data_IF_143574364059
#
_entry.id   IF_143574364059
#
_cell.length_a   1.000
_cell.length_b   1.000
_cell.length_c   1.000
_cell.angle_alpha   90.00
_cell.angle_beta   90.00
_cell.angle_gamma   90.00
#
_symmetry.space_group_name_H-M   'P 1'
#
loop_
_entity.id
_entity.type
_entity.pdbx_description
1 polymer ?
#
# COMPACT_ATOMS: atom_id res chain seq x y z
N UNK A 1 19.68 -0.47 -6.90
CA UNK A 1 18.47 0.14 -7.94
C UNK A 1 17.45 -0.17 -6.82
N UNK A 2 16.71 0.12 -6.40
CA UNK A 2 15.33 0.50 -5.79
C UNK A 2 14.18 -0.78 -6.53
N UNK A 3 14.24 -1.40 -5.65
CA UNK A 3 13.19 -2.67 -6.31
C UNK A 3 11.66 -1.79 -6.50
N UNK A 4 10.87 -2.21 -7.93
CA UNK A 4 9.51 -1.47 -7.87
C UNK A 4 8.65 -2.23 -6.82
N UNK A 5 8.11 -1.39 -5.79
CA UNK A 5 7.18 -1.98 -4.73
C UNK A 5 6.03 -2.28 -5.49
N UNK A 6 5.50 -3.31 -5.14
CA UNK A 6 3.82 -4.11 -5.99
C UNK A 6 3.31 -3.45 -5.44
N UNK A 7 2.10 -3.77 -6.38
CA UNK A 7 1.05 -2.64 -6.74
C UNK A 7 -0.40 -3.44 -6.82
N UNK A 8 -1.22 -3.62 -5.76
CA UNK A 8 -2.49 -3.91 -5.98
C UNK A 8 -3.59 -3.26 -5.82
N UNK A 9 -4.50 -2.90 -6.84
CA UNK A 9 -5.65 -2.25 -6.64
C UNK A 9 -6.86 -3.38 -6.96
N UNK A 10 -7.73 -3.08 -6.07
CA UNK A 10 -9.55 -3.71 -6.41
C UNK A 10 -9.81 -2.33 -7.40
N UNK A 11 -9.94 -2.95 -8.89
CA UNK A 11 -11.32 -1.96 -9.23
C UNK A 11 -12.57 -2.54 -9.02
N UNK A 12 -13.43 -2.12 -8.08
CA UNK A 12 -15.10 -2.69 -8.02
C UNK A 12 -15.90 -2.69 -9.10
N UNK A 13 -15.59 -1.63 -10.15
CA UNK A 13 -16.38 -1.80 -11.28
C UNK A 13 -18.13 -1.37 -10.83
N UNK A 14 -18.93 -1.19 -11.30
CA UNK A 14 -20.26 -0.75 -11.41
C UNK A 14 -21.31 -1.69 -10.22
N UNK A 15 -20.37 -3.10 -10.03
CA UNK A 15 -21.54 -3.86 -9.19
C UNK A 15 -21.41 -4.43 -8.17
N UNK A 16 -22.08 -3.29 -7.04
CA UNK A 16 -21.33 -3.59 -5.64
C UNK A 16 -22.70 -3.14 -4.61
N UNK A 17 -22.62 -3.48 -3.56
CA UNK A 17 -23.42 -3.29 -2.60
C UNK A 17 -23.08 -2.67 -1.33
N UNK A 18 -23.73 -2.41 -0.34
CA UNK A 18 -22.96 -1.70 1.00
C UNK A 18 -22.50 -3.00 1.98
N UNK A 19 -23.47 -3.90 1.61
CA UNK A 19 -22.73 -5.08 2.74
C UNK A 19 -21.50 -5.74 2.32
N UNK A 20 -21.03 -5.86 1.08
CA UNK A 20 -19.79 -5.93 -0.16
C UNK A 20 -18.71 -5.42 0.70
N UNK A 21 -18.80 -4.21 0.37
CA UNK A 21 -17.85 -2.58 0.81
C UNK A 21 -17.93 -3.10 2.06
N UNK A 22 -18.77 -3.05 2.79
CA UNK A 22 -18.60 -2.71 4.49
C UNK A 22 -18.08 -4.33 4.78
N UNK A 23 -18.01 -5.42 4.46
CA UNK A 23 -17.56 -6.67 4.63
C UNK A 23 -15.84 -7.06 4.15
N UNK A 24 -15.73 -6.03 2.89
CA UNK A 24 -14.12 -5.90 2.52
C UNK A 24 -13.47 -5.04 3.43
N UNK A 25 -14.21 -3.80 3.70
CA UNK A 25 -13.17 -2.73 4.51
C UNK A 25 -12.97 -3.59 5.35
N UNK A 26 -13.90 -4.11 6.38
CA UNK A 26 -13.72 -4.67 7.96
C UNK A 26 -12.72 -5.52 7.52
N UNK A 27 -12.28 -6.31 6.71
CA UNK A 27 -11.82 -7.29 6.60
C UNK A 27 -10.16 -6.73 6.23
N UNK A 28 -10.43 -5.74 5.46
CA UNK A 28 -8.89 -4.78 5.21
C UNK A 28 -8.65 -4.57 6.97
N UNK A 29 -9.01 -3.34 6.63
CA UNK A 29 -9.20 -3.03 8.70
C UNK A 29 -8.45 -4.18 9.74
N UNK A 30 -9.18 -5.27 9.70
CA UNK A 30 -9.11 -6.38 10.67
C UNK A 30 -7.58 -7.24 10.65
N UNK A 31 -7.45 -7.69 9.66
CA UNK A 31 -6.61 -8.75 8.88
C UNK A 31 -5.34 -8.44 8.42
N UNK A 32 -5.43 -6.98 7.98
CA UNK A 32 -4.12 -6.40 7.36
C UNK A 32 -3.11 -6.20 8.74
N UNK A 33 -2.17 -7.34 9.37
CA UNK A 33 -1.78 -6.91 10.72
C UNK A 33 -0.06 -6.29 10.44
N UNK A 34 0.23 -5.88 9.43
CA UNK A 34 1.20 -5.48 8.83
C UNK A 34 1.14 -3.85 8.59
N UNK A 35 1.97 -2.84 8.36
CA UNK A 35 2.08 -1.78 7.73
C UNK A 35 2.48 -1.96 5.88
N UNK A 36 1.84 -1.62 5.25
CA UNK A 36 1.83 -1.42 3.63
C UNK A 36 3.15 -0.75 3.30
N UNK A 37 4.30 -0.44 3.91
CA UNK A 37 5.37 -0.09 3.37
C UNK A 37 6.05 -0.63 2.16
N UNK A 38 6.03 -1.36 2.34
CA UNK A 38 7.21 -2.45 0.61
C UNK A 38 5.79 -2.83 -0.26
N UNK A 39 4.93 -2.54 -0.03
CA UNK A 39 4.15 -2.61 -1.16
C UNK A 39 2.92 -2.00 -0.97
N UNK A 40 1.94 -1.53 -1.95
CA UNK A 40 1.00 -0.94 -2.25
C UNK A 40 -0.53 -1.41 -2.31
N UNK A 41 -1.31 -1.51 -1.68
CA UNK A 41 -2.64 -1.64 -1.77
C UNK A 41 -3.73 0.18 -2.15
N UNK A 42 -4.71 -0.67 -3.24
CA UNK A 42 -5.19 0.35 -3.55
C UNK A 42 -7.20 -0.24 -3.50
N UNK A 43 -7.90 0.82 -3.44
CA UNK A 43 -9.26 -0.14 -3.70
C UNK A 43 -9.97 1.22 -4.23
N UNK A 44 -10.85 0.82 -5.39
CA UNK A 44 -11.39 1.81 -6.44
C UNK A 44 -12.58 1.73 -6.32
N UNK A 45 -13.57 1.79 -5.36
CA UNK A 45 -14.87 2.11 -5.43
C UNK A 45 -15.86 2.69 -6.65
N UNK A 46 -16.86 2.46 -6.87
CA UNK A 46 -17.72 3.42 -7.66
C UNK A 46 -17.79 4.61 -6.87
N UNK A 47 -18.00 5.55 -7.47
CA UNK A 47 -18.41 6.99 -7.26
C UNK A 47 -19.26 7.29 -5.73
N UNK A 48 -20.64 6.60 -5.60
CA UNK A 48 -21.36 6.46 -5.00
C UNK A 48 -20.61 5.94 -3.48
N UNK A 49 -20.16 5.17 -3.62
CA UNK A 49 -19.13 4.95 -2.30
C UNK A 49 -17.71 5.27 -1.41
N UNK A 50 -17.15 5.85 -2.63
CA UNK A 50 -16.55 6.75 -2.19
C UNK A 50 -16.07 7.66 -0.82
N UNK A 51 -16.57 8.28 -0.63
CA UNK A 51 -16.88 8.66 1.24
C UNK A 51 -16.49 7.64 2.69
N UNK A 52 -17.79 6.77 2.10
CA UNK A 52 -18.15 5.59 2.92
C UNK A 52 -16.30 4.86 2.95
N UNK A 53 -15.82 4.88 1.68
CA UNK A 53 -14.79 3.72 1.74
C UNK A 53 -13.49 4.73 2.04
N UNK A 54 -13.31 6.00 1.99
CA UNK A 54 -12.03 6.42 2.68
C UNK A 54 -12.25 7.01 4.17
N UNK A 55 -13.63 7.60 4.59
CA UNK A 55 -13.95 7.42 5.78
C UNK A 55 -13.38 6.10 6.83
N UNK A 56 -14.10 5.14 6.21
CA UNK A 56 -13.78 3.91 6.63
C UNK A 56 -12.42 2.94 7.24
N UNK A 57 -11.99 3.25 5.79
CA UNK A 57 -10.90 2.07 5.43
C UNK A 57 -9.60 2.39 6.50
N UNK A 58 -8.87 1.80 6.77
CA UNK A 58 -7.35 2.39 7.26
C UNK A 58 -6.58 3.13 6.12
N UNK A 59 -5.60 4.06 7.02
CA UNK A 59 -5.12 5.06 6.20
C UNK A 59 -4.13 4.75 5.20
N UNK A 60 -3.18 3.60 5.75
CA UNK A 60 -2.20 2.94 4.97
C UNK A 60 -2.85 2.23 3.52
N UNK A 61 -4.19 2.18 3.36
CA UNK A 61 -4.66 1.41 2.21
C UNK A 61 -5.57 2.60 1.72
N UNK A 62 -5.01 3.21 0.56
CA UNK A 62 -5.42 4.04 -0.28
C UNK A 62 -6.81 3.82 -1.32
N UNK A 63 -7.24 4.72 -1.59
CA UNK A 63 -8.80 5.06 -2.47
C UNK A 63 -8.61 5.93 -3.76
N UNK A 64 -9.08 5.00 -4.71
CA UNK A 64 -8.62 5.62 -6.16
C UNK A 64 -10.17 6.00 -6.34
N UNK A 65 -10.38 6.89 -7.23
CA UNK A 65 -11.66 7.15 -7.95
C UNK A 65 -11.83 5.89 -9.19
N UNK A 66 -12.91 5.45 -10.06
CA UNK A 66 -12.75 4.89 -10.84
C UNK A 66 -12.45 5.79 -12.37
N UNK A 67 -12.85 6.95 -12.53
CA UNK A 67 -12.61 7.79 -13.10
C UNK A 67 -12.94 9.33 -12.90
N UNK A 68 -12.46 10.52 -13.77
CA UNK A 68 -12.97 11.98 -13.07
C UNK A 68 -13.33 12.80 -13.89
N UNK A 69 -13.24 13.65 -14.22
CA UNK A 69 -13.52 14.76 -15.15
C UNK A 69 -12.76 16.49 -14.94
N UNK A 70 -11.91 16.54 -15.74
CA UNK A 70 -10.94 17.87 -16.05
C UNK A 70 -11.77 18.90 -16.21
N UNK A 71 -11.70 20.02 -15.29
CA UNK A 71 -12.64 21.27 -15.80
C UNK A 71 -11.93 21.86 -16.62
N UNK A 72 -12.78 21.97 -17.34
CA UNK A 72 -12.18 23.22 -18.62
C UNK A 72 -12.60 24.15 -18.60
N UNK A 73 -12.85 24.56 -20.13
CA UNK A 73 -13.06 26.38 -20.01
C UNK A 73 -14.38 27.08 -19.15
N UNK A 74 -15.09 26.34 -18.24
CA UNK A 74 -16.62 26.33 -17.34
C UNK A 74 -16.26 25.35 -16.26
N UNK A 75 -15.87 25.65 -15.42
CA UNK A 75 -15.98 25.17 -14.04
C UNK A 75 -17.29 24.72 -13.82
N UNK A 76 -17.80 23.55 -13.40
CA UNK A 76 -19.14 23.15 -12.41
C UNK A 76 -19.88 23.40 -13.43
N UNK A 77 -20.11 23.24 -14.84
CA UNK A 77 -20.77 22.78 -16.03
C UNK A 77 -21.11 21.85 -16.26
N UNK A 78 -20.46 20.51 -15.56
CA UNK A 78 -20.72 19.27 -16.20
C UNK A 78 -21.16 18.36 -15.24
N UNK A 79 -22.92 18.37 -15.56
CA UNK A 79 -23.67 17.31 -14.95
C UNK A 79 -22.96 16.17 -14.82
N UNK A 80 -23.49 15.45 -13.12
CA UNK A 80 -23.06 14.23 -13.39
C UNK A 80 -21.45 13.89 -13.17
N UNK A 81 -20.64 14.57 -14.00
CA UNK A 81 -19.22 14.93 -13.63
C UNK A 81 -18.96 14.95 -12.58
N UNK A 82 -17.75 13.78 -11.77
CA UNK A 82 -16.55 14.60 -10.49
C UNK A 82 -15.42 15.01 -10.93
N UNK A 83 -15.01 16.01 -10.31
CA UNK A 83 -13.92 16.98 -10.94
C UNK A 83 -13.07 16.28 -9.94
N UNK A 84 -11.41 16.33 -10.70
CA UNK A 84 -10.14 16.05 -9.92
C UNK A 84 -10.23 16.75 -8.16
N UNK A 85 -10.85 18.20 -7.96
CA UNK A 85 -10.42 18.85 -6.82
C UNK A 85 -11.37 18.37 -5.73
N UNK A 86 -12.49 18.11 -6.48
CA UNK A 86 -13.38 16.97 -5.27
C UNK A 86 -12.91 15.78 -5.11
N UNK A 87 -12.00 14.65 -5.82
CA UNK A 87 -11.55 13.89 -5.38
C UNK A 87 -10.67 13.99 -4.46
N UNK A 88 -9.84 15.43 -4.69
CA UNK A 88 -8.62 16.03 -3.59
C UNK A 88 -9.42 16.24 -2.45
N UNK A 89 -10.35 16.84 -2.22
CA UNK A 89 -11.52 17.48 -1.23
C UNK A 89 -11.98 16.38 -0.33
N UNK A 90 -12.08 15.07 -0.90
CA UNK A 90 -12.42 14.18 -0.14
C UNK A 90 -11.12 13.27 0.11
N UNK A 91 -10.41 13.50 -0.13
CA UNK A 91 -8.87 13.04 0.69
C UNK A 91 -8.54 11.75 -0.62
N UNK A 92 -9.03 11.40 -1.25
CA UNK A 92 -9.04 10.42 -2.75
C UNK A 92 -7.40 10.59 -3.20
N UNK A 93 -6.79 9.21 -3.68
CA UNK A 93 -5.49 10.38 -3.88
C UNK A 93 -4.80 9.55 -4.97
N UNK A 94 -5.77 9.04 -5.54
CA UNK A 94 -5.46 8.18 -7.17
C UNK A 94 -7.04 8.04 -7.80
N UNK A 95 -6.41 7.97 -8.99
CA UNK A 95 -7.58 7.94 -10.38
C UNK A 95 -6.99 6.75 -10.99
N UNK A 96 -8.23 6.07 -11.44
CA UNK A 96 -8.18 5.21 -12.62
C UNK A 96 -8.46 5.93 -14.25
N UNK A 97 -7.88 6.18 -14.79
CA UNK A 97 -7.82 6.69 -16.14
C UNK A 97 -7.63 5.83 -17.46
N UNK A 98 -8.78 5.72 -18.75
CA UNK A 98 -8.18 5.44 -19.67
C UNK A 98 -8.86 3.39 -19.48
N UNK A 99 -9.57 3.04 -18.82
CA UNK A 99 -9.75 1.72 -18.73
C UNK A 99 -10.39 1.21 -20.10
N UNK A 100 -10.70 0.40 -20.05
CA UNK A 100 -10.59 -0.60 -21.49
C UNK A 100 -12.76 -0.26 -21.58
N UNK A 101 -13.23 -0.58 -20.64
CA UNK A 101 -14.49 -0.37 -20.62
C UNK A 101 -14.72 1.60 -21.03
N UNK A 102 -14.18 2.14 -20.53
CA UNK A 102 -14.31 3.66 -20.66
C UNK A 102 -13.98 4.10 -21.92
N UNK A 103 -13.07 3.38 -22.42
CA UNK A 103 -12.63 3.46 -23.74
C UNK A 103 -13.68 3.11 -25.61
N UNK A 104 -13.89 1.78 -24.95
CA UNK A 104 -15.15 0.92 -26.06
C UNK A 104 -16.57 1.47 -25.40
N UNK A 105 -17.22 1.82 -24.20
CA UNK A 105 -18.46 1.62 -24.29
C UNK A 105 -18.88 3.23 -24.39
N UNK A 106 -17.46 4.29 -23.73
CA UNK A 106 -17.93 5.33 -23.69
C UNK A 106 -16.98 6.50 -24.91
N UNK A 107 -16.42 5.73 -25.61
CA UNK A 107 -15.58 6.36 -26.57
C UNK A 107 -14.25 7.35 -26.29
N UNK A 108 -13.92 7.17 -24.55
CA UNK A 108 -12.76 7.99 -24.60
C UNK A 108 -11.33 7.83 -25.63
N UNK A 109 -11.37 8.43 -26.20
CA UNK A 109 -10.05 8.88 -27.06
C UNK A 109 -8.88 9.04 -26.50
N UNK A 110 -7.61 8.32 -27.17
CA UNK A 110 -6.19 8.46 -26.53
C UNK A 110 -5.43 9.39 -25.85
N UNK A 111 -5.89 11.04 -26.70
CA UNK A 111 -5.32 12.13 -26.50
C UNK A 111 -6.15 12.47 -25.32
N UNK A 112 -7.83 12.30 -24.99
CA UNK A 112 -8.28 12.82 -23.69
C UNK A 112 -7.93 11.98 -22.67
N UNK A 113 -7.69 10.70 -23.02
CA UNK A 113 -6.57 10.39 -21.93
C UNK A 113 -5.47 10.44 -21.48
N UNK A 114 -4.28 10.75 -22.25
CA UNK A 114 -3.33 11.47 -22.09
C UNK A 114 -3.56 13.10 -21.49
N UNK A 115 -4.63 14.26 -21.85
CA UNK A 115 -4.91 15.00 -21.10
C UNK A 115 -5.14 14.79 -19.36
N UNK A 116 -5.99 13.57 -19.45
CA UNK A 116 -6.75 13.30 -18.17
C UNK A 116 -5.52 12.96 -16.97
N UNK A 117 -4.90 12.15 -17.52
CA UNK A 117 -3.55 12.15 -16.73
C UNK A 117 -2.76 13.26 -16.13
N UNK A 118 -2.19 14.27 -17.35
CA UNK A 118 -1.54 15.67 -17.08
C UNK A 118 -2.37 16.18 -16.21
N UNK A 119 -3.66 16.68 -16.37
CA UNK A 119 -4.74 17.26 -15.29
C UNK A 119 -4.69 16.60 -13.63
N UNK A 120 -4.70 15.20 -13.80
CA UNK A 120 -5.35 14.31 -12.68
C UNK A 120 -3.36 14.50 -11.89
N UNK A 121 -2.79 14.26 -12.64
CA UNK A 121 -0.94 14.69 -11.95
C UNK A 121 -0.61 16.41 -11.55
N UNK A 122 -1.62 17.27 -12.17
CA UNK A 122 -1.20 18.45 -11.67
C UNK A 122 -2.19 18.93 -10.31
N UNK A 123 -3.59 18.21 -10.26
CA UNK A 123 -4.11 18.48 -9.04
C UNK A 123 -3.42 17.92 -7.87
N UNK A 124 -2.44 16.73 -8.02
CA UNK A 124 -2.05 16.04 -6.82
C UNK A 124 -1.94 14.69 -6.47
N UNK A 125 -3.23 14.12 -7.76
CA UNK A 125 -3.59 13.19 -7.88
C UNK A 125 -2.52 11.87 -8.28
N UNK A 126 -2.43 10.66 -7.90
CA UNK A 126 -1.87 9.59 -8.46
C UNK A 126 -2.65 8.60 -9.56
N UNK A 127 -1.68 8.11 -10.53
CA UNK A 127 -3.03 8.02 -11.54
C UNK A 127 -2.54 6.46 -11.88
N UNK A 128 -3.61 5.42 -12.04
CA UNK A 128 -3.53 4.27 -12.66
C UNK A 128 -3.95 4.41 -14.02
N UNK A 129 -2.63 4.94 -15.44
CA UNK A 129 -2.95 4.72 -16.54
C UNK A 129 -3.41 3.61 -17.34
N UNK A 130 -4.21 3.14 -17.86
CA UNK A 130 -4.60 1.85 -18.37
C UNK A 130 -4.57 2.03 -19.62
N UNK A 131 -3.79 1.25 -20.43
CA UNK A 131 -3.76 1.15 -22.32
C UNK A 131 -3.59 -0.92 -22.09
N UNK A 132 -4.40 -1.26 -23.53
CA UNK A 132 -4.39 -2.24 -23.72
C UNK A 132 -4.42 -2.80 -24.95
N UNK A 133 -4.78 -4.00 -25.71
CA UNK A 133 -4.64 -4.58 -27.37
C UNK A 133 -6.25 -4.26 -27.35
N UNK A 134 -6.80 -3.58 -28.36
CA UNK A 134 -8.46 -3.47 -28.37
C UNK A 134 -8.91 -4.91 -28.75
N UNK A 135 -9.85 -5.36 -29.46
CA UNK A 135 -10.40 -6.58 -29.39
C UNK A 135 -11.51 -6.08 -30.60
N UNK A 136 -12.02 -4.78 -30.85
CA UNK A 136 -13.00 -4.19 -31.63
C UNK A 136 -12.22 -3.48 -32.92
N UNK A 137 -13.00 -3.94 -33.92
CA UNK A 137 -12.25 -3.34 -35.27
C UNK A 137 -12.44 -1.41 -35.01
N UNK A 138 -11.34 -0.88 -35.93
CA UNK A 138 -11.20 0.72 -35.57
C UNK A 138 -10.67 0.81 -34.20
N UNK A 139 -10.37 0.12 -33.16
CA UNK A 139 -9.31 0.31 -31.93
C UNK A 139 -8.14 0.78 -31.86
N UNK A 140 -7.55 1.08 -30.82
CA UNK A 140 -6.10 2.06 -31.06
C UNK A 140 -5.33 1.05 -30.75
N UNK A 141 -4.29 1.03 -31.30
CA UNK A 141 -3.07 0.04 -31.31
C UNK A 141 -2.19 0.68 -30.06
N UNK A 142 -1.52 -1.00 -28.92
CA UNK A 142 -1.24 -0.08 -27.55
C UNK A 142 -0.03 0.52 -27.79
N UNK A 143 0.34 0.97 -28.53
CA UNK A 143 1.90 2.16 -29.00
C UNK A 143 0.77 3.47 -29.37
N UNK A 144 0.20 3.41 -29.68
CA UNK A 144 -0.68 4.17 -29.98
C UNK A 144 -1.11 5.28 -28.32
N UNK A 145 -1.60 4.72 -27.80
CA UNK A 145 -2.47 4.59 -26.86
C UNK A 145 -1.12 5.12 -25.77
N UNK A 146 0.21 4.98 -25.01
CA UNK A 146 0.87 4.48 -24.71
C UNK A 146 1.55 6.22 -24.87
N UNK A 147 1.61 6.30 -26.16
CA UNK A 147 2.05 7.54 -26.90
C UNK A 147 1.14 8.75 -26.23
N UNK A 148 0.26 8.35 -26.34
CA UNK A 148 -0.38 9.67 -26.04
C UNK A 148 -0.48 10.30 -24.41
N UNK A 149 -0.48 8.96 -23.41
CA UNK A 149 -0.04 9.60 -22.50
C UNK A 149 1.50 9.78 -21.97
N UNK A 150 2.63 9.62 -23.11
CA UNK A 150 3.45 9.91 -23.09
C UNK A 150 3.77 11.60 -23.42
N UNK A 151 3.22 11.82 -24.45
CA UNK A 151 3.03 13.03 -25.01
C UNK A 151 3.13 14.29 -23.94
N UNK A 152 2.23 13.71 -22.88
CA UNK A 152 1.12 14.32 -21.94
C UNK A 152 2.18 14.65 -20.11
N UNK A 153 3.02 13.25 -20.19
CA UNK A 153 3.64 13.11 -18.89
C UNK A 153 5.24 12.83 -19.12
N UNK A 154 5.68 14.59 -17.93
CA UNK A 154 6.89 14.45 -17.68
C UNK A 154 7.26 13.64 -16.13
N UNK A 155 6.71 13.97 -15.13
CA UNK A 155 7.13 13.07 -13.93
C UNK A 155 6.34 11.54 -13.70
N UNK A 156 6.74 10.58 -13.85
CA UNK A 156 6.42 9.21 -13.74
C UNK A 156 6.61 8.73 -12.57
N UNK A 157 6.58 9.88 -11.51
CA UNK A 157 6.95 8.92 -10.05
C UNK A 157 5.58 8.78 -9.55
N UNK A 158 4.18 9.77 -9.69
CA UNK A 158 2.75 9.48 -9.51
C UNK A 158 2.26 8.59 -10.72
N UNK A 159 3.00 7.87 -11.49
CA UNK A 159 2.16 6.95 -11.97
C UNK A 159 2.27 5.42 -12.07
N UNK A 160 1.25 4.58 -12.50
CA UNK A 160 1.37 3.27 -12.30
C UNK A 160 0.70 3.34 -14.03
N UNK A 161 1.20 2.19 -14.70
CA UNK A 161 0.52 2.10 -16.05
C UNK A 161 -0.20 0.65 -15.56
N UNK A 162 -1.34 0.44 -16.30
CA UNK A 162 -1.93 -0.66 -16.13
C UNK A 162 -2.41 -1.70 -17.72
N UNK A 163 -1.85 -2.57 -17.77
CA UNK A 163 -2.11 -3.62 -19.21
C UNK A 163 -2.80 -4.11 -18.83
N UNK A 164 -3.84 -4.30 -19.88
CA UNK A 164 -5.46 -4.85 -19.54
C UNK A 164 -5.05 -5.47 -21.09
N UNK A 165 -5.22 -6.90 -21.37
CA UNK A 165 -4.94 -7.99 -22.15
C UNK A 165 -6.06 -7.92 -23.04
N UNK A 166 -5.93 -8.12 -24.40
CA UNK A 166 -7.46 -8.82 -25.19
C UNK A 166 -7.84 -9.68 -24.35
N UNK A 167 -9.36 -9.96 -24.55
CA UNK A 167 -9.75 -11.05 -23.85
C UNK A 167 -9.27 -12.32 -24.42
N UNK A 168 -8.98 -13.20 -23.48
CA UNK A 168 -8.57 -14.61 -23.44
C UNK A 168 -7.05 -14.46 -23.61
N UNK A 169 -6.39 -13.75 -23.69
CA UNK A 169 -4.93 -13.46 -23.78
C UNK A 169 -4.00 -14.47 -22.73
N UNK A 170 -2.55 -15.67 -22.89
CA UNK A 170 -2.60 -16.51 -22.22
C UNK A 170 -1.63 -15.12 -20.97
N UNK A 171 -1.09 -15.80 -19.72
CA UNK A 171 -0.17 -15.74 -18.89
C UNK A 171 0.94 -15.16 -20.09
N UNK A 172 1.39 -16.04 -20.57
CA UNK A 172 2.68 -15.57 -21.10
C UNK A 172 2.79 -14.67 -22.19
N UNK A 173 1.74 -14.03 -22.96
CA UNK A 173 1.12 -13.29 -23.91
C UNK A 173 1.49 -11.97 -22.76
N UNK A 174 0.52 -11.69 -22.18
CA UNK A 174 0.66 -10.65 -20.74
C UNK A 174 2.49 -10.45 -20.63
N UNK A 175 3.06 -11.67 -19.80
CA UNK A 175 4.46 -11.36 -19.55
C UNK A 175 5.51 -11.10 -20.51
N UNK A 176 5.00 -10.82 -21.58
CA UNK A 176 5.75 -10.70 -23.19
C UNK A 176 5.76 -9.05 -23.71
N UNK A 177 4.25 -8.54 -23.20
CA UNK A 177 3.88 -7.40 -23.49
C UNK A 177 4.22 -6.34 -21.98
N UNK A 178 4.38 -6.77 -21.19
CA UNK A 178 4.98 -6.15 -20.11
C UNK A 178 6.31 -5.61 -20.06
N UNK A 179 6.93 -7.05 -20.78
CA UNK A 179 8.54 -6.66 -20.96
C UNK A 179 8.39 -5.49 -22.29
N UNK A 180 7.96 -5.62 -23.40
CA UNK A 180 7.92 -4.97 -24.60
C UNK A 180 7.66 -3.48 -24.34
N UNK A 181 6.28 -3.36 -22.57
CA UNK A 181 5.83 -1.53 -22.32
C UNK A 181 6.82 -1.40 -21.58
N UNK A 182 8.39 -1.85 -21.01
CA UNK A 182 9.34 -1.28 -20.16
C UNK A 182 10.19 -1.01 -21.39
N UNK A 183 11.02 -1.84 -22.80
CA UNK A 183 12.23 -1.46 -23.62
C UNK A 183 11.03 -0.62 -24.39
N UNK A 184 10.33 -0.28 -24.74
CA UNK A 184 9.49 1.14 -25.53
C UNK A 184 9.94 2.25 -24.67
N UNK A 185 9.79 2.33 -23.31
CA UNK A 185 9.58 3.19 -22.22
C UNK A 185 11.31 3.59 -22.23
N UNK A 186 11.97 2.70 -22.00
CA UNK A 186 13.16 2.67 -22.21
C UNK A 186 14.02 3.58 -23.19
N UNK A 187 13.22 3.16 -23.94
CA UNK A 187 13.39 4.06 -25.61
C UNK A 187 12.71 5.38 -25.77
N UNK A 188 11.60 5.70 -25.54
CA UNK A 188 11.17 6.99 -25.69
C UNK A 188 10.86 8.16 -24.54
N UNK A 189 11.34 7.37 -23.03
CA UNK A 189 11.62 8.47 -22.13
C UNK A 189 12.98 8.56 -21.90
N UNK A 190 13.28 7.45 -20.65
CA UNK A 190 14.34 7.30 -19.84
C UNK A 190 14.63 6.02 -19.49
N UNK A 191 15.43 5.68 -18.86
CA UNK A 191 16.46 4.17 -18.40
C UNK A 191 15.73 4.25 -17.19
N UNK A 192 15.94 5.78 -16.64
CA UNK A 192 15.42 5.89 -15.15
C UNK A 192 13.63 5.52 -15.03
N UNK A 193 12.96 6.17 -15.67
CA UNK A 193 11.59 6.06 -16.28
C UNK A 193 11.02 4.87 -16.10
N UNK A 194 11.54 4.05 -16.84
CA UNK A 194 11.45 2.19 -17.34
C UNK A 194 11.98 1.52 -16.01
N UNK A 195 12.91 1.78 -15.68
CA UNK A 195 13.11 1.01 -14.57
C UNK A 195 12.09 1.56 -12.84
N UNK A 196 11.82 2.67 -13.03
CA UNK A 196 10.93 2.95 -11.58
C UNK A 196 9.41 2.56 -12.17
N UNK A 197 8.79 2.80 -13.00
CA UNK A 197 7.95 2.78 -13.40
C UNK A 197 7.13 1.20 -12.89
N UNK A 198 6.10 1.23 -12.32
CA UNK A 198 5.18 0.04 -12.08
C UNK A 198 4.49 -0.47 -13.05
N UNK A 199 4.38 -1.39 -14.02
CA UNK A 199 3.53 -1.96 -15.15
C UNK A 199 2.73 -2.89 -14.24
N UNK A 200 1.84 -2.67 -13.91
CA UNK A 200 0.88 -3.64 -13.38
C UNK A 200 -0.51 -4.77 -14.50
N UNK A 201 -0.67 -5.60 -14.20
CA UNK A 201 -1.57 -6.22 -14.88
C UNK A 201 -2.91 -6.43 -14.78
N UNK A 202 -3.82 -5.67 -15.74
CA UNK A 202 -5.11 -5.68 -15.53
C UNK A 202 -6.22 -6.82 -16.32
N UNK A 203 -5.69 -7.93 -16.58
CA UNK A 203 -6.40 -8.85 -17.04
C UNK A 203 -6.69 -9.91 -15.88
N UNK A 204 -7.48 -11.33 -16.54
CA UNK A 204 -7.88 -12.19 -15.73
C UNK A 204 -7.07 -12.68 -14.28
N UNK A 205 -7.00 -12.62 -13.11
CA UNK A 205 -6.17 -12.44 -12.36
C UNK A 205 -6.11 -13.78 -11.54
N UNK A 206 -6.83 -14.89 -12.48
CA UNK A 206 -7.06 -16.32 -11.57
C UNK A 206 -5.61 -16.75 -11.20
N UNK A 207 -4.21 -16.50 -12.56
CA UNK A 207 -3.46 -17.54 -12.27
C UNK A 207 -2.00 -16.15 -11.36
N UNK A 208 -2.80 -15.59 -10.16
CA UNK A 208 -1.79 -14.37 -9.68
C UNK A 208 -0.78 -15.10 -9.27
N UNK A 209 -0.09 -15.83 -8.61
CA UNK A 209 0.83 -16.33 -8.21
C UNK A 209 1.85 -16.59 -9.02
N UNK A 210 1.45 -17.13 -10.69
CA UNK A 210 2.63 -17.10 -11.36
C UNK A 210 2.90 -15.68 -11.96
N UNK A 211 1.76 -14.97 -12.02
CA UNK A 211 2.15 -14.04 -12.68
C UNK A 211 2.61 -12.59 -11.88
N UNK A 212 2.86 -13.18 -10.54
CA UNK A 212 3.38 -12.08 -9.63
C UNK A 212 5.14 -12.80 -9.45
N UNK A 213 5.36 -13.54 -9.92
CA UNK A 213 6.81 -13.52 -9.98
C UNK A 213 7.36 -13.10 -11.21
N UNK A 214 6.94 -12.87 -12.03
CA UNK A 214 7.46 -12.08 -13.30
C UNK A 214 8.14 -10.71 -13.23
N UNK A 215 9.38 -11.24 -14.08
CA UNK A 215 10.12 -10.04 -13.98
C UNK A 215 9.36 -8.45 -14.10
N UNK A 216 8.56 -8.49 -15.07
CA UNK A 216 8.27 -6.74 -15.55
C UNK A 216 6.32 -7.03 -15.07
N UNK A 217 6.52 -7.79 -14.04
CA UNK A 217 4.85 -7.82 -13.13
C UNK A 217 5.04 -7.32 -11.98
N UNK A 218 4.96 -5.63 -11.66
CA UNK A 218 4.66 -5.33 -10.73
C UNK A 218 3.63 -4.93 -9.95
N UNK A 219 2.37 -6.12 -10.41
CA UNK A 219 1.14 -5.73 -9.56
C UNK A 219 -0.16 -6.14 -10.37
N UNK A 220 -0.88 -5.82 -9.90
CA UNK A 220 -2.34 -5.96 -10.23
C UNK A 220 -3.18 -5.28 -10.23
N UNK A 221 -3.98 -5.16 -11.41
CA UNK A 221 -5.57 -4.35 -11.15
C UNK A 221 -7.04 -5.41 -11.46
N UNK A 222 -7.16 -5.65 -10.60
CA UNK A 222 -7.87 -6.95 -10.24
C UNK A 222 -9.47 -6.21 -10.73
N UNK A 223 -10.14 -6.33 -11.41
CA UNK A 223 -11.54 -6.43 -11.79
C UNK A 223 -12.49 -7.66 -10.62
N UNK A 224 -12.92 -8.50 -11.97
CA UNK A 224 -13.58 -9.68 -11.16
C UNK A 224 -12.77 -10.24 -9.77
N UNK A 225 -13.59 -10.39 -8.60
CA UNK A 225 -13.22 -10.86 -7.41
C UNK A 225 -12.47 -9.89 -6.78
N UNK A 226 -12.34 -8.92 -6.74
CA UNK A 226 -11.73 -7.53 -6.37
C UNK A 226 -12.64 -7.01 -5.08
N UNK A 227 -13.76 -7.53 -4.78
CA UNK A 227 -14.76 -7.52 -3.53
C UNK A 227 -14.81 -8.52 -3.01
N UNK A 228 -14.46 -9.93 -3.08
CA UNK A 228 -14.21 -11.15 -2.69
C UNK A 228 -13.27 -11.50 -1.67
N UNK A 229 -13.26 -12.29 -1.03
CA UNK A 229 -11.74 -13.18 0.06
C UNK A 229 -10.61 -13.26 -0.84
N UNK A 230 -11.04 -13.05 -2.70
CA UNK A 230 -10.03 -13.33 -3.44
C UNK A 230 -9.10 -12.16 -3.64
N UNK A 231 -9.73 -10.93 -3.78
CA UNK A 231 -8.92 -9.37 -3.23
C UNK A 231 -7.80 -9.76 -2.59
N UNK A 232 -8.36 -10.71 -0.72
CA UNK A 232 -7.22 -10.56 0.29
C UNK A 232 -6.10 -11.56 -0.09
N UNK A 233 -6.48 -12.63 -0.94
CA UNK A 233 -5.49 -13.78 -1.34
C UNK A 233 -4.36 -13.27 -2.25
N UNK A 234 -5.00 -12.53 -3.10
CA UNK A 234 -4.19 -12.02 -3.89
C UNK A 234 -3.14 -10.81 -3.09
N UNK A 235 -3.48 -10.06 -2.52
CA UNK A 235 -2.58 -8.78 -1.56
C UNK A 235 -2.02 -9.65 -0.60
N UNK A 236 -2.18 -11.09 0.15
CA UNK A 236 -1.50 -12.23 0.58
C UNK A 236 0.06 -12.60 -0.12
N UNK A 237 -0.57 -12.67 -1.67
CA UNK A 237 0.68 -13.28 -2.53
C UNK A 237 1.58 -12.15 -2.60
N UNK A 238 1.19 -10.70 -2.66
CA UNK A 238 2.23 -9.35 -2.21
C UNK A 238 2.70 -9.39 -0.83
N UNK A 239 2.45 -9.89 0.08
CA UNK A 239 2.77 -10.21 1.11
C UNK A 239 3.99 -11.44 1.62
N UNK A 240 3.86 -11.98 0.83
CA UNK A 240 4.45 -13.10 0.92
C UNK A 240 5.73 -13.13 -0.44
N UNK A 241 5.52 -12.21 -0.72
CA UNK A 241 6.97 -12.17 -2.18
C UNK A 241 7.63 -10.90 -0.83
N UNK A 242 7.52 -10.19 -0.46
CA UNK A 242 8.59 -9.44 0.71
C UNK A 242 9.02 -10.23 1.73
N UNK A 243 7.55 -11.03 2.41
CA UNK A 243 7.83 -11.44 3.44
C UNK A 243 7.47 -12.76 3.83
N UNK A 244 8.38 -13.55 3.11
CA UNK A 244 8.44 -14.80 2.62
C UNK A 244 8.01 -15.83 4.00
N UNK A 245 7.07 -16.58 3.98
CA UNK A 245 6.72 -17.49 5.27
C UNK A 245 5.47 -16.82 6.37
N UNK A 246 5.13 -15.93 5.79
CA UNK A 246 4.65 -14.90 6.14
C UNK A 246 3.04 -14.94 5.68
N UNK A 247 1.78 -15.56 6.69
CA UNK A 247 -0.06 -15.50 5.82
C UNK A 247 -0.55 -14.04 6.51
N UNK A 248 -1.52 -13.78 5.35
CA UNK A 248 -2.49 -12.73 6.24
C UNK A 248 -2.55 -12.75 7.16
N UNK A 249 -2.81 -11.92 8.18
CA UNK A 249 -3.21 -11.88 9.90
C UNK A 249 -2.65 -12.53 10.81
N UNK A 250 -1.48 -13.12 10.60
CA UNK A 250 -0.95 -14.07 11.39
C UNK A 250 0.27 -13.36 11.81
N UNK A 251 0.98 -12.08 11.52
CA UNK A 251 1.88 -11.72 12.05
C UNK A 251 1.79 -9.92 12.06
N UNK A 252 2.35 -9.20 12.87
CA UNK A 252 3.08 -8.03 13.24
C UNK A 252 3.69 -7.11 11.96
N UNK A 253 3.92 -6.12 11.05
CA UNK A 253 4.70 -5.62 10.66
C UNK A 253 5.82 -5.52 11.20
N UNK A 254 7.14 -5.88 11.32
CA UNK A 254 8.48 -5.43 12.77
C UNK A 254 8.53 -4.28 12.06
N UNK A 255 8.49 -3.16 11.20
CA UNK A 255 8.35 -1.93 10.99
C UNK A 255 7.87 -0.99 11.95
N UNK A 256 6.18 -2.06 12.18
CA UNK A 256 5.34 -1.33 13.03
C UNK A 256 5.20 -1.55 14.31
N UNK A 257 6.19 -3.08 14.81
CA UNK A 257 6.30 -2.95 15.75
C UNK A 257 7.53 -2.32 16.57
N UNK A 258 8.19 -1.91 15.53
CA UNK A 258 9.61 -0.99 16.15
C UNK A 258 9.06 0.49 16.00
N UNK A 259 7.86 0.79 15.88
CA UNK A 259 7.58 2.16 15.66
C UNK A 259 6.71 2.03 17.11
N UNK A 260 6.29 1.22 17.47
CA UNK A 260 5.76 0.69 18.74
C UNK A 260 6.52 1.02 19.98
N UNK A 261 7.38 0.24 19.77
CA UNK A 261 8.17 -0.29 20.60
C UNK A 261 8.73 1.82 20.86
N UNK A 262 9.19 2.33 19.75
CA UNK A 262 10.04 3.73 19.91
C UNK A 262 9.37 4.54 20.62
N UNK A 263 7.66 4.27 20.42
CA UNK A 263 6.77 5.22 21.07
C UNK A 263 6.49 4.75 22.81
N UNK A 264 6.40 3.45 23.07
CA UNK A 264 6.36 2.97 24.12
C UNK A 264 7.80 3.52 25.12
N UNK A 265 8.87 3.03 24.66
CA UNK A 265 9.89 3.53 25.04
C UNK A 265 9.81 5.54 25.21
N UNK A 266 9.61 6.06 24.51
CA UNK A 266 9.33 7.41 24.47
C UNK A 266 8.59 8.18 25.77
N UNK A 267 7.31 7.14 25.69
CA UNK A 267 6.23 7.47 26.97
C UNK A 267 6.81 6.94 28.35
N UNK A 268 7.80 5.84 28.44
CA UNK A 268 8.11 5.19 29.59
C UNK A 268 9.50 6.59 29.96
N UNK A 269 10.44 6.66 29.03
CA UNK A 269 11.66 8.02 29.45
C UNK A 269 10.65 9.36 29.63
N UNK A 270 9.59 9.71 29.21
CA UNK A 270 8.60 10.71 29.69
C UNK A 270 7.98 10.98 31.10
N UNK A 271 7.75 9.53 31.27
CA UNK A 271 7.47 9.35 32.76
C UNK A 271 8.17 9.02 33.96
N UNK A 272 9.27 8.65 33.67
CA UNK A 272 10.61 8.66 34.04
C UNK A 272 11.03 9.87 34.29
N UNK A 273 10.75 11.40 33.81
CA UNK A 273 10.79 12.95 34.42
C UNK A 273 9.91 13.17 35.29
N UNK A 274 8.93 12.84 35.20
CA UNK A 274 7.92 13.50 35.64
C UNK A 274 7.84 13.18 37.44
N UNK A 275 7.88 12.14 36.92
CA UNK A 275 8.00 11.36 38.94
C UNK A 275 8.16 9.99 38.96
N UNK A 276 9.21 10.04 39.96
CA UNK A 276 10.41 8.20 39.52
C UNK A 276 9.44 7.64 41.06
N UNK A 277 8.52 8.55 42.23
CA UNK A 277 8.03 7.47 43.17
C UNK A 277 6.90 7.17 43.33
N UNK A 278 5.90 7.09 42.24
CA UNK A 278 4.35 6.64 42.66
C UNK A 278 4.36 5.45 41.74
N UNK A 279 4.18 4.33 42.97
CA UNK A 279 4.20 3.33 42.77
C UNK A 279 3.08 2.89 41.40
N UNK A 280 1.78 3.43 41.13
CA UNK A 280 1.63 3.49 39.62
C UNK A 280 1.81 3.68 38.83
N UNK A 281 2.53 4.55 38.79
CA UNK A 281 3.85 4.56 37.38
C UNK A 281 4.79 3.49 37.49
N UNK A 282 5.71 3.25 38.41
CA UNK A 282 6.73 1.79 38.45
C UNK A 282 5.34 0.40 38.28
N UNK A 283 4.21 0.28 38.48
CA UNK A 283 3.10 -0.41 37.67
C UNK A 283 2.95 -0.60 36.38
N UNK A 284 2.98 0.93 35.95
CA UNK A 284 3.03 0.80 34.19
C UNK A 284 3.85 1.17 33.39
N UNK A 285 5.22 1.75 34.04
CA UNK A 285 6.22 1.08 33.27
C UNK A 285 6.77 -0.14 33.36
N UNK A 286 6.26 -1.60 34.56
CA UNK A 286 7.20 -2.67 33.91
C UNK A 286 5.61 -3.40 33.06
N UNK A 287 4.77 -2.84 33.11
CA UNK A 287 3.51 -3.53 32.03
C UNK A 287 4.02 -2.88 30.94
N UNK A 288 4.25 -1.65 30.39
CA UNK A 288 5.27 -1.76 29.24
C UNK A 288 6.72 -2.28 28.85
N UNK A 289 6.93 -2.40 29.75
CA UNK A 289 8.30 -3.27 29.67
C UNK A 289 8.02 -4.91 29.37
N UNK A 290 6.95 -5.35 30.21
CA UNK A 290 6.96 -6.63 29.53
C UNK A 290 6.07 -6.54 28.04
N UNK A 291 5.12 -5.92 28.13
CA UNK A 291 4.84 -5.65 25.91
C UNK A 291 6.08 -5.38 25.24
N UNK A 292 7.02 -4.69 25.48
CA UNK A 292 8.44 -4.96 25.08
C UNK A 292 8.73 -5.90 24.83
N UNK A 293 9.17 -6.69 25.99
CA UNK A 293 9.86 -8.20 25.82
C UNK A 293 9.03 -9.19 25.39
N UNK A 294 7.92 -8.97 25.07
CA UNK A 294 6.89 -9.93 24.47
C UNK A 294 6.93 -9.64 22.54
N UNK A 295 7.17 -8.49 22.29
CA UNK A 295 7.86 -7.90 21.49
C UNK A 295 8.99 -8.16 20.60
N UNK A 296 9.48 -8.96 21.52
CA UNK A 296 11.18 -8.95 20.75
C UNK A 296 11.24 -10.21 20.33
N UNK A 297 10.57 -11.07 21.84
CA UNK A 297 9.80 -12.41 20.94
C UNK A 297 9.76 -12.83 19.26
N UNK A 298 8.61 -11.63 18.52
CA UNK A 298 7.95 -11.56 17.70
C UNK A 298 9.08 -11.20 16.93
N UNK A 299 9.85 -9.98 17.02
CA UNK A 299 11.29 -9.68 15.89
C UNK A 299 12.13 -10.26 15.78
N UNK A 300 12.41 -11.31 17.28
CA UNK A 300 13.70 -12.29 16.60
C UNK A 300 13.62 -13.72 15.91
N UNK A 301 12.03 -13.72 15.78
CA UNK A 301 11.58 -14.61 14.93
C UNK A 301 11.56 -14.23 13.54
N UNK A 302 11.22 -12.72 13.33
CA UNK A 302 11.63 -12.29 11.93
C UNK A 302 12.52 -12.28 10.96
N UNK A 303 13.37 -12.35 11.72
CA UNK A 303 14.86 -12.93 10.42
C UNK A 303 14.99 -12.00 9.51
N UNK A 304 14.83 -10.49 9.50
CA UNK A 304 15.88 -9.84 8.62
C UNK A 304 16.23 -8.28 8.97
N UNK A 305 16.80 -7.57 8.96
CA UNK A 305 17.46 -6.56 9.34
C UNK A 305 17.55 -5.76 10.81
N UNK A 306 17.37 -6.80 12.03
CA UNK A 306 17.87 -6.35 12.79
C UNK A 306 19.28 -6.54 13.16
N UNK A 307 20.13 -6.12 12.95
CA UNK A 307 21.68 -6.27 13.38
C UNK A 307 22.12 -6.27 14.81
N UNK A 308 21.79 -7.32 15.72
CA UNK A 308 22.12 -7.76 16.87
C UNK A 308 21.12 -6.99 17.68
N UNK A 309 20.58 -7.48 18.64
CA UNK A 309 20.58 -7.06 19.63
C UNK A 309 21.70 -7.37 20.75
N UNK A 310 23.03 -6.97 20.82
CA UNK A 310 23.84 -7.49 21.72
C UNK A 310 24.15 -6.26 22.95
N UNK A 311 24.05 -7.77 23.92
CA UNK A 311 24.19 -7.19 25.35
C UNK A 311 22.94 -6.47 26.31
N UNK A 312 21.90 -8.16 26.19
CA UNK A 312 21.37 -7.89 27.86
C UNK A 312 22.51 -8.19 28.85
N UNK A 313 23.30 -7.44 29.18
CA UNK A 313 24.46 -7.65 29.91
C UNK A 313 24.02 -7.59 31.36
N UNK A 314 23.84 -8.68 32.94
CA UNK A 314 23.62 -7.92 34.12
C UNK A 314 25.15 -7.42 34.48
N UNK A 315 25.09 -6.06 35.40
CA UNK A 315 26.08 -5.32 35.87
C UNK A 315 25.35 -5.12 37.07
N UNK A 316 26.09 -5.25 38.16
CA UNK A 316 25.85 -5.03 39.66
C UNK A 316 24.70 -4.10 39.48
N UNK A 317 23.61 -5.11 39.89
CA UNK A 317 21.92 -4.75 40.31
C UNK A 317 21.58 -3.63 39.11
N UNK A 318 21.89 -4.04 38.11
CA UNK A 318 21.22 -3.12 36.99
C UNK A 318 21.39 -3.60 35.46
N UNK A 319 19.85 -4.13 34.92
CA UNK A 319 20.07 -4.22 33.98
C UNK A 319 20.03 -3.16 32.39
N UNK A 320 21.08 -3.36 31.34
CA UNK A 320 21.17 -2.55 30.47
C UNK A 320 19.79 -3.11 29.06
N UNK A 321 19.42 -2.39 28.28
CA UNK A 321 19.41 -2.76 26.89
C UNK A 321 19.45 -1.75 26.20
N UNK A 322 20.28 -2.21 25.15
CA UNK A 322 21.02 -1.54 23.97
C UNK A 322 20.44 -1.56 22.48
N UNK A 323 19.66 -1.00 22.25
CA UNK A 323 18.99 -1.04 20.84
C UNK A 323 19.44 -0.05 19.54
N UNK A 324 20.27 -1.01 18.72
CA UNK A 324 20.67 -0.24 17.33
C UNK A 324 19.59 -0.37 16.71
N UNK A 325 19.13 0.73 16.39
CA UNK A 325 18.27 1.46 15.16
C UNK A 325 18.68 2.01 13.95
N UNK A 326 19.03 2.09 12.78
CA UNK A 326 19.31 2.47 11.69
C UNK A 326 20.55 3.54 12.32
N UNK A 327 21.34 3.02 12.73
CA UNK A 327 23.16 3.28 12.85
C UNK A 327 23.19 4.41 14.49
N UNK A 328 21.37 4.73 14.90
CA UNK A 328 21.48 5.32 16.25
C UNK A 328 21.68 4.30 17.38
N UNK A 329 22.62 4.54 18.31
CA UNK A 329 22.59 3.73 19.71
C UNK A 329 21.58 3.90 20.89
N UNK A 330 20.61 3.50 20.98
CA UNK A 330 20.07 3.96 21.93
C UNK A 330 19.87 3.20 23.22
N UNK A 331 20.74 3.08 24.46
CA UNK A 331 20.91 2.90 26.10
C UNK A 331 19.82 2.98 26.73
N UNK A 332 18.83 1.81 27.44
CA UNK A 332 18.70 2.25 28.93
C UNK A 332 19.14 1.46 29.72
N UNK A 333 19.53 2.37 31.05
CA UNK A 333 19.76 1.33 31.82
C UNK A 333 18.26 0.99 33.52
N UNK A 334 18.14 -0.26 34.04
CA UNK A 334 17.25 -0.64 34.82
C UNK A 334 17.57 -0.83 36.12
N UNK A 335 17.10 0.30 37.08
CA UNK A 335 17.35 -0.02 38.64
C UNK A 335 16.92 -1.43 39.52
N UNK A 336 17.16 -2.17 40.03
CA UNK A 336 16.28 -3.12 40.73
C UNK A 336 15.60 -2.70 42.04
N UNK A 337 15.35 -1.70 42.38
CA UNK A 337 15.05 -0.94 43.73
C UNK A 337 13.61 -0.79 43.75
N UNK A 338 12.68 -1.51 43.01
CA UNK A 338 11.27 -1.78 43.30
C UNK A 338 10.83 -2.96 43.32
N UNK A 339 12.06 -3.72 43.25
CA UNK A 339 11.39 -5.66 43.60
C UNK A 339 11.04 -5.52 45.26
N UNK A 340 11.96 -5.51 45.98
CA UNK A 340 11.66 -6.14 47.89
C UNK A 340 10.58 -5.26 48.21
N UNK A 341 10.26 -4.51 47.50
CA UNK A 341 8.60 -3.96 47.97
C UNK A 341 7.57 -4.31 47.37
N UNK A 342 7.47 -4.48 46.21
CA UNK A 342 6.63 -5.60 45.69
C UNK A 342 6.07 -6.46 46.07
N UNK A 343 7.04 -7.81 46.45
CA UNK A 343 6.68 -8.85 47.11
C UNK A 343 6.46 -8.54 48.73
N UNK A 344 6.31 -7.86 49.21
CA UNK A 344 5.92 -7.47 50.52
C UNK A 344 4.60 -7.43 50.56
N UNK A 345 4.25 -6.64 49.62
CA UNK A 345 2.59 -6.14 49.45
C UNK A 345 1.59 -6.79 49.04
N UNK A 346 1.04 -7.87 49.90
CA UNK A 346 -0.53 -8.87 49.32
C UNK A 346 -1.59 -7.77 48.74
N UNK A 347 -1.41 -7.85 47.20
CA UNK A 347 -2.95 -7.94 46.48
C UNK A 347 -2.98 -8.82 45.69
N UNK A 348 -4.06 -9.08 45.85
CA UNK A 348 -4.75 -10.20 44.89
C UNK A 348 -5.35 -9.56 43.70
N UNK A 349 -5.40 -9.91 42.31
CA UNK A 349 -5.78 -9.72 41.26
C UNK A 349 -5.20 -8.15 40.70
#
# INVERSE_FOLDING_TARGET
>A
MATRTFFVCGNWKSDVNTDAVTTLISALNGKLKFCLKSFKVVVSPPQVFLNLTRSSLRRDVDVASQNFWMEMEKKGCYSAEISAEMLVNLGITWVIVGHSERRQLWGELDELVGEKVEYALSQGLKVIACVGENVEPGGSDLTTQIKAIVDHVTDWTNVVLAYQPAVGASWKVATEVHKRLREWLHSNKTSAVAQSIRIIYAGLTTKYKKLSRKENIDGFLVGEGSLTPRFLKIVDQAVNKYYPGTQFGEHEDPLTVSDKILRALRAANAMKKDNPNSHAQAARIWKLERELINMDDVLVKSKKDIKTVNDLRARNDHWVVTIHVQGTRLRSTMVPATYEHLMNSNWIF
#
